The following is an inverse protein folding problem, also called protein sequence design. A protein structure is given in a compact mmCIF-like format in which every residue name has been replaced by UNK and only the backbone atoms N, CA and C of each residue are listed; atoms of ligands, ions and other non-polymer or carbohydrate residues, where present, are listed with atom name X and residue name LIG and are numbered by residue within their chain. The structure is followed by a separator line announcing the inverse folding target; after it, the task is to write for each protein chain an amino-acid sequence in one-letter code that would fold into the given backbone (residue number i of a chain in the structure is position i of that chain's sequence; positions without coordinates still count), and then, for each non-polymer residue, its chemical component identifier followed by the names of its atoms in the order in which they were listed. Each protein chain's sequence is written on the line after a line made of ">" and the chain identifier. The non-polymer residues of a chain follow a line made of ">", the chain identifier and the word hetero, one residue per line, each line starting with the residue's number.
data_IF_892487358645
#
_entry.id   IF_892487358645
#
_cell.length_a   1.000
_cell.length_b   1.000
_cell.length_c   1.000
_cell.angle_alpha   90.00
_cell.angle_beta   90.00
_cell.angle_gamma   90.00
#
_symmetry.space_group_name_H-M   'P 1'
#
loop_
_entity.id
_entity.type
_entity.pdbx_description
1 polymer ?
#
# COMPACT_ATOMS: atom_id res chain seq x y z
N UNK A 1 -37.38 -1.29 -17.97
CA UNK A 1 -36.45 -0.50 -17.52
C UNK A 1 -36.56 -0.28 -15.80
N UNK A 2 -35.29 -0.87 -15.72
CA UNK A 2 -35.20 -1.29 -14.26
C UNK A 2 -34.27 0.02 -13.40
N UNK A 3 -35.05 1.16 -12.71
CA UNK A 3 -34.44 1.87 -12.07
C UNK A 3 -33.15 1.16 -10.49
N UNK A 4 -32.04 1.31 -11.14
CA UNK A 4 -30.89 1.18 -10.04
C UNK A 4 -30.78 2.28 -9.14
N UNK A 5 -31.30 2.18 -8.02
CA UNK A 5 -30.89 3.13 -7.05
C UNK A 5 -29.84 3.25 -6.80
N UNK A 6 -29.43 4.57 -6.59
CA UNK A 6 -28.39 5.67 -6.04
C UNK A 6 -27.21 4.96 -5.56
N UNK A 7 -26.38 4.49 -5.55
CA UNK A 7 -25.10 4.08 -4.99
C UNK A 7 -25.33 5.29 -3.49
N UNK A 8 -25.70 5.05 -2.32
CA UNK A 8 -25.41 6.08 -1.41
C UNK A 8 -24.34 4.83 -0.60
N UNK A 9 -22.88 5.80 -1.16
CA UNK A 9 -21.67 5.48 -0.36
C UNK A 9 -21.66 6.09 0.96
N UNK A 10 -22.47 5.87 2.12
CA UNK A 10 -22.08 5.64 3.11
C UNK A 10 -21.25 5.11 4.20
N UNK A 11 -20.73 4.26 3.13
CA UNK A 11 -19.77 3.38 3.73
C UNK A 11 -18.21 3.68 3.14
N UNK A 12 -18.35 5.06 2.51
CA UNK A 12 -16.61 5.50 2.70
C UNK A 12 -16.57 5.92 4.22
N UNK A 13 -16.18 4.47 4.79
CA UNK A 13 -15.43 4.79 6.38
C UNK A 13 -13.97 5.27 5.21
N UNK A 14 -13.70 6.60 4.98
CA UNK A 14 -12.26 6.72 5.10
C UNK A 14 -11.74 5.97 6.05
N UNK A 15 -10.92 5.97 6.40
CA UNK A 15 -9.69 5.68 7.14
C UNK A 15 -9.70 7.16 8.18
N UNK A 16 -10.19 7.57 8.84
CA UNK A 16 -9.94 9.00 9.49
C UNK A 16 -8.61 8.77 9.78
N UNK A 17 -7.80 9.70 9.26
CA UNK A 17 -6.47 9.37 9.23
C UNK A 17 -6.29 9.84 11.14
N UNK A 18 -5.77 8.60 11.29
CA UNK A 18 -5.85 8.80 13.06
C UNK A 18 -4.62 9.89 13.09
N UNK A 19 -5.43 11.17 13.67
CA UNK A 19 -4.49 11.92 13.99
C UNK A 19 -3.58 11.97 15.52
N UNK A 20 -3.64 10.38 15.75
CA UNK A 20 -2.64 10.28 16.94
C UNK A 20 -1.12 9.88 15.99
N UNK A 21 -0.29 10.93 16.36
CA UNK A 21 1.19 10.30 15.45
C UNK A 21 2.20 9.06 15.95
N UNK A 22 1.53 8.75 16.74
CA UNK A 22 1.14 6.78 17.50
C UNK A 22 0.56 5.62 16.61
N UNK A 23 -0.15 6.15 16.06
CA UNK A 23 -1.22 5.77 15.32
C UNK A 23 -0.44 5.53 13.33
N UNK A 24 -0.26 5.98 13.24
CA UNK A 24 0.69 6.85 12.32
C UNK A 24 1.89 6.01 12.32
N UNK A 25 2.56 6.17 13.46
CA UNK A 25 3.77 5.49 13.19
C UNK A 25 3.72 4.00 13.20
N UNK A 26 2.64 3.42 14.05
CA UNK A 26 2.25 2.05 13.91
C UNK A 26 2.05 1.34 12.94
N UNK A 27 0.95 1.93 11.93
CA UNK A 27 0.41 2.22 10.14
C UNK A 27 2.08 1.88 9.36
N UNK A 28 2.95 2.79 9.56
CA UNK A 28 4.01 3.19 9.29
C UNK A 28 4.87 1.39 8.95
N UNK A 29 5.12 1.27 10.28
CA UNK A 29 6.44 0.00 10.45
C UNK A 29 5.44 -1.31 10.03
N UNK A 30 3.78 -1.06 10.49
CA UNK A 30 2.81 -2.61 9.94
C UNK A 30 3.28 -2.46 8.10
N UNK A 31 3.18 -1.36 7.42
CA UNK A 31 3.15 -1.23 6.34
C UNK A 31 4.89 -1.81 5.63
N UNK A 32 5.64 -0.99 6.65
CA UNK A 32 7.33 -1.42 6.29
C UNK A 32 7.33 -3.13 5.94
N UNK A 33 7.05 -3.66 7.26
CA UNK A 33 6.90 -5.13 7.60
C UNK A 33 6.22 -5.85 6.02
N UNK A 34 5.29 -5.63 5.88
CA UNK A 34 4.67 -5.98 4.97
C UNK A 34 5.27 -5.75 3.47
N UNK A 35 6.27 -4.84 3.64
CA UNK A 35 7.14 -4.43 1.97
C UNK A 35 7.99 -5.04 2.07
N UNK A 36 8.41 -5.52 3.19
CA UNK A 36 9.97 -6.14 3.31
C UNK A 36 9.77 -7.62 2.72
N UNK A 37 8.08 -8.31 3.36
CA UNK A 37 8.02 -9.95 2.74
C UNK A 37 7.64 -9.66 1.43
N UNK A 38 6.93 -8.58 1.00
CA UNK A 38 6.04 -8.43 -0.70
C UNK A 38 7.94 -8.28 -1.57
N UNK A 39 8.97 -7.58 -1.07
CA UNK A 39 9.62 -7.38 -1.52
C UNK A 39 11.05 -8.72 -1.91
N UNK A 40 10.90 -9.78 -0.73
CA UNK A 40 11.90 -10.85 -0.24
C UNK A 40 10.57 -12.02 -1.52
N UNK A 41 9.48 -11.58 -1.57
CA UNK A 41 8.59 -12.78 -2.28
C UNK A 41 8.98 -12.50 -3.60
N UNK A 42 8.84 -10.63 -4.29
CA UNK A 42 8.80 -10.98 -5.48
C UNK A 42 10.74 -11.21 -5.93
N UNK A 43 11.53 -10.50 -5.07
CA UNK A 43 12.88 -11.21 -5.56
C UNK A 43 13.00 -13.18 -5.79
N UNK A 44 12.45 -13.57 -4.81
CA UNK A 44 12.27 -15.20 -4.78
C UNK A 44 11.53 -15.52 -6.13
N UNK A 45 10.00 -14.86 -6.44
CA UNK A 45 9.79 -15.21 -7.69
C UNK A 45 10.93 -15.15 -9.01
N UNK A 46 11.54 -13.99 -8.78
CA UNK A 46 12.07 -13.16 -9.84
C UNK A 46 13.77 -14.41 -10.31
N UNK A 47 13.99 -14.69 -9.06
CA UNK A 47 15.41 -15.29 -9.12
C UNK A 47 14.70 -16.97 -9.36
N UNK A 48 13.85 -17.34 -9.38
CA UNK A 48 13.06 -18.65 -10.07
C UNK A 48 12.22 -18.63 -11.18
N UNK A 49 12.77 -17.53 -11.92
CA UNK A 49 12.31 -17.35 -13.20
C UNK A 49 10.92 -17.60 -13.50
N UNK A 50 9.68 -17.86 -12.46
CA UNK A 50 8.14 -17.67 -12.05
C UNK A 50 7.44 -16.06 -12.70
N UNK A 51 8.44 -14.83 -12.75
CA UNK A 51 8.07 -13.57 -12.74
C UNK A 51 8.49 -13.55 -14.61
N UNK A 52 7.45 -13.33 -15.61
CA UNK A 52 7.87 -12.79 -16.66
C UNK A 52 6.90 -14.13 -17.58
N UNK A 53 6.27 -15.12 -16.98
CA UNK A 53 5.09 -16.09 -18.19
C UNK A 53 4.02 -14.99 -18.76
N UNK A 54 3.86 -13.94 -18.27
CA UNK A 54 3.26 -12.85 -18.05
C UNK A 54 4.17 -11.49 -18.24
N UNK A 55 4.18 -11.03 -19.60
CA UNK A 55 5.57 -9.89 -19.28
C UNK A 55 4.93 -8.72 -18.64
N UNK A 56 3.49 -8.47 -18.30
CA UNK A 56 3.01 -7.88 -17.44
C UNK A 56 3.31 -7.62 -16.20
N UNK A 57 3.08 -9.39 -15.21
CA UNK A 57 3.21 -9.11 -14.18
C UNK A 57 4.77 -8.93 -13.26
N UNK A 58 5.75 -8.68 -14.14
CA UNK A 58 6.76 -7.96 -13.63
C UNK A 58 6.72 -6.38 -13.56
N UNK A 59 6.67 -5.78 -14.35
CA UNK A 59 6.18 -4.25 -14.15
C UNK A 59 4.94 -3.78 -13.33
N UNK A 60 3.96 -4.50 -13.11
CA UNK A 60 2.97 -4.34 -12.47
C UNK A 60 3.33 -4.70 -10.60
N UNK A 61 4.03 -5.65 -10.64
CA UNK A 61 4.21 -6.01 -9.50
C UNK A 61 5.60 -4.79 -8.59
N UNK A 62 6.14 -4.73 -9.69
CA UNK A 62 7.69 -3.87 -9.72
C UNK A 62 6.88 -2.20 -9.62
N UNK A 63 5.91 -1.46 -9.83
CA UNK A 63 5.45 -0.54 -9.87
C UNK A 63 4.51 -0.32 -8.69
N UNK A 64 3.73 -1.29 -8.09
CA UNK A 64 3.06 -1.59 -6.65
C UNK A 64 3.69 -1.50 -5.76
N UNK A 65 5.29 -2.37 -5.88
CA UNK A 65 6.20 -2.19 -4.78
C UNK A 65 6.60 -0.66 -4.77
N UNK A 66 7.03 0.14 -5.80
CA UNK A 66 7.41 1.42 -6.12
C UNK A 66 6.58 2.48 -5.40
N UNK A 67 5.06 2.25 -5.51
CA UNK A 67 4.15 2.98 -4.73
C UNK A 67 3.85 2.98 -3.59
N UNK A 68 4.10 1.69 -2.88
CA UNK A 68 3.84 1.31 -1.77
C UNK A 68 4.96 2.18 -1.15
N UNK A 69 6.22 1.58 -1.55
CA UNK A 69 7.37 2.57 -1.15
C UNK A 69 7.05 4.40 -0.84
N UNK A 70 6.78 4.70 -1.70
CA UNK A 70 6.39 6.14 -1.44
C UNK A 70 5.39 6.40 -0.69
N UNK A 71 4.34 5.67 -0.52
CA UNK A 71 3.27 6.13 0.20
C UNK A 71 3.84 5.77 1.91
N UNK A 72 4.98 5.00 2.02
CA UNK A 72 5.82 4.93 3.37
C UNK A 72 6.26 5.54 3.39
N UNK A 73 7.04 6.44 2.79
CA UNK A 73 7.89 7.69 3.30
C UNK A 73 6.94 8.61 3.21
N UNK A 74 6.18 8.62 2.77
CA UNK A 74 5.20 10.26 2.78
C UNK A 74 4.65 9.91 4.47
N UNK A 75 4.03 8.79 4.79
CA UNK A 75 3.59 8.60 5.89
C UNK A 75 4.62 8.84 7.13
N UNK A 76 5.73 8.32 7.04
CA UNK A 76 7.21 8.86 8.08
C UNK A 76 6.99 10.28 8.18
N UNK A 77 7.13 11.15 7.08
CA UNK A 77 7.56 12.30 6.55
C UNK A 77 5.83 13.10 7.50
N UNK A 78 4.72 12.34 7.64
CA UNK A 78 3.69 12.90 8.46
C UNK A 78 3.83 12.74 9.75
N UNK A 79 4.16 11.45 9.94
CA UNK A 79 4.31 11.35 11.31
C UNK A 79 5.49 12.32 12.07
N UNK A 80 6.71 12.59 11.45
CA UNK A 80 7.76 13.44 11.68
C UNK A 80 7.23 15.13 12.37
N UNK A 81 6.30 15.51 10.67
CA UNK A 81 5.73 16.88 11.37
C UNK A 81 4.67 16.65 12.40
N UNK A 82 3.73 15.83 12.92
CA UNK A 82 2.97 16.06 13.52
C UNK A 82 3.30 15.71 14.75
N UNK A 83 4.74 15.27 15.29
CA UNK A 83 5.62 14.86 16.32
C UNK A 83 6.45 16.24 16.77
N UNK A 84 6.36 17.22 15.83
CA UNK A 84 7.06 18.53 16.15
C UNK A 84 6.30 20.30 16.25
#
# INVERSE_FOLDING_TARGET
>A
MGIYPPITDANMRTPTPSTDPTALQLEADALEASLRDMSASFSRDYVAGRMGVWHNTYQHRARVLRQLTAQLAAMRAEALLSAS
#
